data_IF_153669326763
#
_entry.id   IF_153669326763
#
_cell.length_a   1.000
_cell.length_b   1.000
_cell.length_c   1.000
_cell.angle_alpha   90.00
_cell.angle_beta   90.00
_cell.angle_gamma   90.00
#
_symmetry.space_group_name_H-M   'P 1'
#
loop_
_entity.id
_entity.type
_entity.pdbx_description
1 polymer ?
#
# COMPACT_ATOMS: atom_id res chain seq x y z
N UNK A 1 43.82 -17.93 -24.87
CA UNK A 1 42.07 -18.76 -24.02
C UNK A 1 41.96 -18.39 -22.75
N UNK A 2 41.93 -16.98 -22.59
CA UNK A 2 40.98 -16.42 -21.70
C UNK A 2 39.61 -15.17 -22.12
N UNK A 3 39.75 -15.06 -23.30
CA UNK A 3 38.86 -14.27 -23.83
C UNK A 3 37.71 -15.23 -24.11
N UNK A 4 37.49 -16.33 -24.42
CA UNK A 4 36.36 -17.90 -24.72
C UNK A 4 35.81 -18.07 -23.57
N UNK A 5 36.42 -17.57 -22.44
CA UNK A 5 35.57 -17.84 -21.08
C UNK A 5 34.46 -16.47 -20.68
N UNK A 6 34.72 -15.50 -20.76
CA UNK A 6 33.80 -14.02 -20.50
C UNK A 6 32.51 -13.93 -22.12
N UNK A 7 32.50 -15.05 -22.63
CA UNK A 7 31.30 -14.69 -23.95
C UNK A 7 30.13 -15.63 -23.33
N UNK A 8 30.25 -17.06 -22.65
CA UNK A 8 29.75 -17.77 -22.23
C UNK A 8 28.71 -17.88 -20.66
N UNK A 9 29.31 -16.84 -20.26
CA UNK A 9 28.29 -15.45 -19.47
C UNK A 9 27.36 -14.95 -19.62
N UNK A 10 27.55 -14.73 -20.96
CA UNK A 10 26.06 -14.02 -21.74
C UNK A 10 24.95 -14.90 -21.71
N UNK A 11 24.94 -15.96 -22.22
CA UNK A 11 24.02 -16.82 -22.59
C UNK A 11 23.40 -17.97 -21.71
N UNK A 12 22.05 -17.25 -21.19
CA UNK A 12 20.87 -18.35 -20.91
C UNK A 12 20.83 -17.44 -18.88
N UNK A 13 20.42 -15.85 -19.29
CA UNK A 13 19.43 -15.95 -17.42
C UNK A 13 18.52 -17.28 -17.33
N UNK A 14 18.74 -17.62 -16.26
CA UNK A 14 17.51 -18.52 -15.56
C UNK A 14 16.31 -18.41 -16.13
N UNK A 15 15.58 -19.44 -16.45
CA UNK A 15 14.47 -19.56 -17.11
C UNK A 15 13.68 -18.61 -16.00
N UNK A 16 13.73 -19.03 -14.39
CA UNK A 16 12.82 -18.65 -13.59
C UNK A 16 13.04 -17.00 -13.33
N UNK A 17 14.33 -16.67 -13.39
CA UNK A 17 14.64 -14.83 -13.30
C UNK A 17 13.90 -14.32 -14.74
N UNK A 18 13.70 -15.33 -15.53
CA UNK A 18 13.07 -14.78 -16.86
C UNK A 18 11.30 -14.22 -16.73
N UNK A 19 11.04 -15.46 -15.98
CA UNK A 19 9.77 -15.60 -15.34
C UNK A 19 8.89 -14.65 -13.97
N UNK A 20 10.23 -14.83 -13.41
CA UNK A 20 9.68 -13.55 -12.02
C UNK A 20 9.69 -12.28 -12.87
N UNK A 21 10.70 -12.00 -13.41
CA UNK A 21 11.12 -10.54 -13.54
C UNK A 21 9.11 -10.30 -15.30
N UNK A 22 9.09 -11.14 -15.73
CA UNK A 22 7.69 -11.29 -16.58
C UNK A 22 6.40 -11.14 -15.93
N UNK A 23 6.34 -11.98 -14.81
CA UNK A 23 4.99 -11.29 -13.80
C UNK A 23 5.19 -10.27 -13.20
N UNK A 24 6.33 -9.50 -13.10
CA UNK A 24 6.41 -8.28 -11.90
C UNK A 24 6.04 -6.93 -13.00
N UNK A 25 7.03 -7.47 -13.74
CA UNK A 25 6.78 -6.23 -15.14
C UNK A 25 5.21 -6.18 -15.33
N UNK A 26 4.76 -7.22 -15.87
CA UNK A 26 3.36 -7.58 -16.60
C UNK A 26 2.74 -6.61 -15.53
N UNK A 27 2.33 -7.33 -14.24
CA UNK A 27 1.91 -6.73 -13.15
C UNK A 27 1.33 -5.03 -12.99
N UNK A 28 2.81 -4.30 -13.00
CA UNK A 28 3.09 -3.04 -13.05
C UNK A 28 2.59 -2.19 -14.54
N UNK A 29 3.12 -2.79 -15.67
CA UNK A 29 2.01 -2.50 -16.87
C UNK A 29 0.68 -2.27 -17.27
N UNK A 30 0.15 -3.42 -16.24
CA UNK A 30 -1.43 -3.40 -16.01
C UNK A 30 -1.80 -2.82 -15.04
N UNK A 31 -1.05 -1.75 -14.34
CA UNK A 31 -1.68 -0.99 -13.28
C UNK A 31 -2.22 -1.76 -12.30
N UNK A 32 -1.67 -2.96 -11.99
CA UNK A 32 -2.19 -4.00 -11.08
C UNK A 32 -2.00 -3.29 -9.50
N UNK A 33 -3.18 -3.12 -8.58
CA UNK A 33 -2.64 -2.81 -7.68
C UNK A 33 -1.81 -4.73 -6.39
N UNK A 34 -2.39 -6.03 -7.32
CA UNK A 34 -1.62 -7.09 -6.62
C UNK A 34 -1.58 -7.80 -7.25
N UNK A 35 -0.25 -8.61 -6.92
CA UNK A 35 -0.06 -10.35 -8.26
C UNK A 35 -0.63 -11.10 -7.29
N UNK A 36 -0.99 -12.15 -7.64
CA UNK A 36 -1.49 -13.08 -6.79
C UNK A 36 -0.61 -14.45 -7.54
N UNK A 37 0.28 -15.08 -7.35
CA UNK A 37 0.67 -16.75 -7.75
C UNK A 37 0.11 -17.39 -6.37
N UNK A 38 -0.56 -18.55 -7.29
CA UNK A 38 -1.41 -19.55 -6.89
C UNK A 38 -1.34 -20.74 -7.20
N UNK A 39 -0.47 -21.98 -5.96
CA UNK A 39 -0.49 -23.28 -6.76
C UNK A 39 -2.08 -23.77 -6.67
N UNK A 40 -2.33 -24.39 -7.55
CA UNK A 40 -3.43 -25.27 -7.85
C UNK A 40 -2.79 -26.46 -7.73
N UNK A 41 -3.97 -27.90 -7.99
CA UNK A 41 -3.44 -29.22 -8.02
C UNK A 41 -2.86 -29.55 -8.75
N UNK A 42 -2.82 -29.47 -9.84
CA UNK A 42 -2.39 -29.32 -11.80
C UNK A 42 -1.10 -28.30 -11.94
N UNK A 43 -1.76 -27.06 -11.97
CA UNK A 43 -0.74 -26.12 -12.34
C UNK A 43 -0.44 -25.00 -11.42
N UNK A 44 0.37 -23.83 -11.50
CA UNK A 44 0.20 -22.68 -10.64
C UNK A 44 -0.23 -21.74 -11.65
N UNK A 45 -1.33 -20.38 -10.79
CA UNK A 45 -1.77 -19.42 -11.86
C UNK A 45 -1.43 -18.61 -11.10
N UNK A 46 -0.80 -17.18 -12.26
CA UNK A 46 -1.16 -15.89 -11.44
C UNK A 46 -2.34 -14.98 -12.25
N UNK A 47 -2.89 -14.53 -11.07
CA UNK A 47 -3.73 -13.44 -11.51
C UNK A 47 -3.25 -11.94 -10.92
N UNK A 48 -3.68 -11.14 -11.55
CA UNK A 48 -3.26 -9.65 -11.67
C UNK A 48 -4.87 -8.72 -11.26
N UNK A 49 -4.87 -8.40 -10.02
CA UNK A 49 -6.42 -7.19 -9.03
C UNK A 49 -5.80 -6.11 -10.27
N UNK A 50 -6.70 -5.48 -10.84
CA UNK A 50 -6.32 -4.09 -11.61
C UNK A 50 -8.33 -3.56 -11.45
N UNK A 51 -8.24 -2.22 -11.00
CA UNK A 51 -8.95 -1.92 -10.69
C UNK A 51 -10.50 -2.71 -9.47
N UNK A 52 -9.30 -3.21 -8.33
CA UNK A 52 -10.40 -4.25 -8.11
C UNK A 52 -10.91 -5.85 -8.41
N UNK A 53 -10.87 -5.33 -9.32
CA UNK A 53 -11.20 -7.20 -10.13
C UNK A 53 -9.69 -7.53 -10.38
N UNK A 54 -10.19 -9.37 -10.36
CA UNK A 54 -9.30 -10.16 -10.66
C UNK A 54 -8.87 -10.93 -12.17
N UNK A 55 -8.06 -10.73 -12.71
CA UNK A 55 -7.92 -10.64 -13.87
C UNK A 55 -6.97 -11.81 -14.28
N UNK A 56 -6.98 -13.00 -14.96
CA UNK A 56 -6.09 -13.70 -15.63
C UNK A 56 -4.95 -13.49 -16.09
N UNK A 57 -4.09 -13.74 -15.88
CA UNK A 57 -2.58 -13.71 -16.21
C UNK A 57 -1.41 -15.21 -16.62
N UNK A 58 -0.38 -15.63 -16.19
CA UNK A 58 0.28 -16.48 -16.24
C UNK A 58 -0.75 -17.67 -15.73
N UNK A 59 -0.56 -18.78 -16.56
CA UNK A 59 -0.27 -20.60 -16.16
C UNK A 59 1.27 -20.93 -16.50
N UNK A 60 1.53 -22.13 -15.55
CA UNK A 60 3.08 -22.92 -15.80
C UNK A 60 2.72 -23.60 -14.76
N UNK A 61 3.73 -24.69 -15.73
CA UNK A 61 3.74 -25.73 -14.70
C UNK A 61 4.05 -26.15 -13.43
N UNK A 62 3.65 -27.03 -12.30
CA UNK A 62 3.98 -27.13 -10.70
C UNK A 62 5.93 -26.73 -10.36
N UNK A 63 6.46 -27.69 -11.18
CA UNK A 63 7.73 -28.16 -11.26
C UNK A 63 8.17 -26.58 -10.88
N UNK A 64 7.81 -25.43 -11.90
CA UNK A 64 8.26 -24.09 -11.27
C UNK A 64 8.26 -22.95 -10.69
N UNK A 65 6.99 -23.71 -9.80
CA UNK A 65 6.74 -22.98 -8.68
C UNK A 65 7.63 -22.66 -7.00
N UNK A 66 9.00 -23.86 -7.30
CA UNK A 66 9.48 -24.59 -6.48
C UNK A 66 10.52 -22.75 -5.92
N UNK A 67 11.20 -23.08 -7.17
CA UNK A 67 12.08 -21.63 -8.09
C UNK A 67 11.64 -20.47 -7.65
N UNK A 68 10.62 -20.29 -8.21
CA UNK A 68 10.17 -19.40 -8.00
C UNK A 68 9.80 -18.13 -6.78
N UNK A 69 9.61 -19.25 -5.41
CA UNK A 69 8.75 -19.39 -4.62
C UNK A 69 10.68 -19.06 -3.87
N UNK A 70 11.48 -19.19 -4.01
CA UNK A 70 12.95 -19.05 -3.66
C UNK A 70 13.25 -17.53 -4.24
N UNK A 71 13.25 -17.48 -5.59
CA UNK A 71 13.60 -16.37 -6.05
C UNK A 71 13.09 -14.98 -5.50
N UNK A 72 11.53 -15.08 -5.01
CA UNK A 72 11.20 -14.16 -4.35
C UNK A 72 11.60 -14.10 -2.79
N UNK A 73 11.75 -14.99 -2.40
CA UNK A 73 11.89 -15.06 -1.05
C UNK A 73 13.27 -14.46 -0.35
N UNK A 74 14.66 -15.21 -1.36
CA UNK A 74 15.87 -14.27 -1.73
C UNK A 74 15.95 -12.51 -1.64
N UNK A 75 14.86 -12.17 -2.86
CA UNK A 75 14.42 -10.93 -2.80
C UNK A 75 13.99 -10.08 -1.76
N UNK A 76 12.93 -10.83 -1.07
CA UNK A 76 12.43 -10.38 -0.02
C UNK A 76 13.24 -10.57 1.21
N UNK A 77 13.91 -11.13 1.41
CA UNK A 77 14.74 -11.62 2.82
C UNK A 77 14.26 -12.44 4.00
N UNK A 78 13.27 -13.30 3.08
CA UNK A 78 12.52 -14.27 3.71
C UNK A 78 13.68 -16.31 4.20
N UNK A 79 13.01 -16.40 5.08
CA UNK A 79 13.98 -17.58 5.36
C UNK A 79 13.05 -18.78 4.30
N UNK A 80 13.87 -19.54 3.14
CA UNK A 80 13.93 -20.10 2.01
C UNK A 80 13.84 -21.68 2.77
N UNK A 81 13.76 -21.66 3.59
CA UNK A 81 13.57 -23.05 4.41
C UNK A 81 12.53 -23.14 5.10
N UNK A 82 12.05 -22.46 5.69
CA UNK A 82 10.87 -22.04 6.40
C UNK A 82 9.51 -22.33 5.33
N UNK A 83 8.59 -22.63 5.47
CA UNK A 83 7.62 -23.44 4.08
C UNK A 83 6.07 -23.83 4.94
N UNK A 84 6.22 -23.72 6.37
CA UNK A 84 4.93 -23.92 6.90
C UNK A 84 4.61 -23.13 7.49
N UNK A 85 5.33 -21.87 8.16
CA UNK A 85 4.44 -20.56 8.80
C UNK A 85 4.36 -19.55 7.64
N UNK A 86 3.79 -18.37 8.07
CA UNK A 86 3.39 -17.56 6.86
C UNK A 86 4.60 -16.76 6.67
N UNK A 87 4.79 -15.56 6.32
CA UNK A 87 6.06 -15.02 5.90
C UNK A 87 5.66 -13.59 5.30
N UNK A 88 6.04 -12.36 5.80
CA UNK A 88 6.05 -10.82 5.03
C UNK A 88 7.24 -10.48 4.70
N UNK A 89 7.36 -9.62 3.35
CA UNK A 89 8.85 -9.07 2.98
C UNK A 89 8.39 -7.82 2.69
N UNK A 90 9.70 -7.40 2.01
CA UNK A 90 9.33 -6.07 1.31
C UNK A 90 10.79 -5.71 0.08
N UNK A 91 10.43 -5.71 -1.19
CA UNK A 91 11.86 -4.96 -2.00
C UNK A 91 11.11 -4.38 -3.07
N UNK A 92 12.33 -4.30 -3.91
CA UNK A 92 11.77 -2.91 -4.59
C UNK A 92 12.28 -3.14 -5.90
N UNK A 93 12.00 -3.19 -7.39
CA UNK A 93 12.14 -3.89 -8.40
C UNK A 93 12.37 -2.33 -9.60
N UNK A 94 12.88 -1.67 -10.28
CA UNK A 94 13.34 -0.91 -11.35
C UNK A 94 12.55 -1.19 -12.67
N UNK A 95 11.62 -0.84 -12.96
CA UNK A 95 10.67 -1.24 -14.19
C UNK A 95 10.53 -0.05 -15.23
N UNK A 96 11.45 -0.01 -16.08
CA UNK A 96 11.96 0.74 -16.70
C UNK A 96 12.60 2.22 -16.04
N UNK A 97 11.91 3.35 -15.85
CA UNK A 97 12.68 4.52 -15.37
C UNK A 97 12.06 4.99 -13.77
N UNK A 98 11.04 4.38 -13.39
CA UNK A 98 10.29 3.53 -12.36
C UNK A 98 10.47 2.81 -10.99
N UNK A 99 11.30 3.39 -9.87
CA UNK A 99 11.57 2.16 -8.78
C UNK A 99 10.51 1.72 -8.56
N UNK A 100 9.98 0.78 -8.30
CA UNK A 100 8.77 0.15 -7.61
C UNK A 100 8.57 -0.46 -6.48
N UNK A 101 7.79 0.01 -5.56
CA UNK A 101 7.91 -0.90 -4.15
C UNK A 101 6.66 -2.14 -4.04
N UNK A 102 7.71 -3.46 -3.20
CA UNK A 102 6.58 -4.52 -3.70
C UNK A 102 6.95 -5.11 -2.06
N UNK A 103 5.03 -5.42 -1.50
CA UNK A 103 5.20 -5.81 -0.09
C UNK A 103 4.85 -7.63 -0.86
N UNK A 104 5.27 -8.10 0.13
CA UNK A 104 4.93 -9.20 -0.04
C UNK A 104 4.63 -10.27 1.16
N UNK A 105 3.40 -11.11 0.41
CA UNK A 105 2.87 -12.15 1.98
C UNK A 105 2.71 -13.47 1.19
N UNK A 106 3.02 -14.49 2.06
CA UNK A 106 3.79 -16.12 1.76
C UNK A 106 2.73 -16.54 2.56
N UNK A 107 1.90 -17.07 1.96
CA UNK A 107 0.88 -18.15 3.05
C UNK A 107 1.41 -20.01 2.41
N UNK A 108 1.81 -20.39 3.78
CA UNK A 108 1.34 -22.06 3.32
C UNK A 108 0.06 -22.53 2.87
N UNK A 109 -0.27 -23.05 2.13
CA UNK A 109 -1.51 -23.63 1.29
C UNK A 109 -1.63 -25.62 0.87
N UNK A 110 -2.34 -25.88 0.80
CA UNK A 110 -2.39 -27.23 0.63
C UNK A 110 -1.58 -27.66 -0.70
N UNK A 111 -1.55 -27.16 -1.43
CA UNK A 111 -0.59 -27.21 -2.81
C UNK A 111 1.17 -26.63 -3.02
N UNK A 112 1.14 -25.85 -2.01
CA UNK A 112 2.16 -25.15 -1.95
C UNK A 112 2.32 -24.31 -1.19
N UNK A 113 3.44 -22.78 -1.11
CA UNK A 113 3.17 -21.75 -1.13
C UNK A 113 2.49 -20.74 -1.91
N UNK A 114 0.82 -20.00 -1.43
CA UNK A 114 0.19 -18.72 -2.08
C UNK A 114 1.48 -17.59 -1.99
N UNK A 115 1.67 -16.77 -2.97
CA UNK A 115 2.22 -15.18 -2.61
C UNK A 115 1.51 -14.42 -3.26
N UNK A 116 1.07 -13.29 -2.51
CA UNK A 116 0.21 -12.10 -2.78
C UNK A 116 1.58 -11.29 -2.83
N UNK A 117 1.69 -10.58 -4.15
CA UNK A 117 2.28 -9.07 -3.61
C UNK A 117 1.90 -7.92 -4.37
N UNK A 118 1.62 -6.89 -3.70
CA UNK A 118 0.86 -5.89 -3.43
C UNK A 118 2.04 -4.74 -4.00
N UNK A 119 1.77 -4.19 -4.98
CA UNK A 119 2.63 -3.26 -5.63
C UNK A 119 1.92 -1.85 -5.12
N UNK A 120 3.25 -1.04 -4.67
CA UNK A 120 3.42 0.05 -4.38
C UNK A 120 4.36 1.01 -5.18
N UNK A 121 3.32 1.56 -6.23
CA UNK A 121 3.73 2.45 -7.39
C UNK A 121 3.82 4.43 -6.51
N UNK A 122 5.35 4.57 -5.94
CA UNK A 122 5.33 5.76 -5.70
C UNK A 122 5.22 6.90 -6.48
N UNK A 123 5.06 6.93 -7.93
CA UNK A 123 5.45 7.79 -8.98
C UNK A 123 3.57 8.21 -9.18
N UNK A 124 3.12 7.47 -9.17
CA UNK A 124 1.49 7.76 -9.35
C UNK A 124 0.71 8.23 -8.33
N UNK A 125 0.87 8.45 -7.12
CA UNK A 125 0.13 9.57 -6.05
C UNK A 125 -0.17 10.37 -6.85
N UNK A 126 -1.38 10.26 -7.27
CA UNK A 126 -1.87 11.48 -7.45
C UNK A 126 -2.48 12.51 -6.26
N UNK A 127 -1.71 13.72 -5.42
CA UNK A 127 -2.30 14.15 -5.01
C UNK A 127 -3.07 15.58 -5.33
N UNK A 128 -2.93 15.98 -6.35
CA UNK A 128 -4.17 16.86 -6.78
C UNK A 128 -5.67 16.54 -6.75
N UNK A 129 -6.59 17.11 -5.98
CA UNK A 129 -7.80 16.61 -5.82
C UNK A 129 -8.44 16.88 -7.22
N UNK A 130 -8.61 18.15 -7.70
CA UNK A 130 -8.44 18.29 -9.46
C UNK A 130 -8.51 17.23 -10.16
N UNK A 131 -7.55 15.48 -10.12
CA UNK A 131 -7.47 14.90 -10.58
C UNK A 131 -7.91 13.41 -10.05
N UNK A 132 -8.85 13.63 -9.13
CA UNK A 132 -9.47 12.89 -8.72
C UNK A 132 -10.74 12.18 -9.13
N UNK A 133 -11.61 13.18 -10.22
CA UNK A 133 -12.54 12.81 -11.23
C UNK A 133 -14.25 13.67 -10.00
N UNK A 134 -13.72 14.46 -9.41
CA UNK A 134 -14.75 14.77 -8.45
C UNK A 134 -15.78 15.98 -9.28
N UNK A 135 -17.28 16.15 -9.59
CA UNK A 135 -17.53 17.00 -10.15
C UNK A 135 -17.19 18.09 -9.41
N UNK A 136 -16.94 19.56 -10.60
CA UNK A 136 -16.58 20.69 -9.84
C UNK A 136 -17.13 21.46 -8.91
N UNK A 137 -18.88 20.93 -8.56
CA UNK A 137 -19.78 21.45 -7.45
C UNK A 137 -19.06 20.66 -6.48
N UNK A 138 -18.68 19.52 -6.55
CA UNK A 138 -18.69 18.69 -5.56
C UNK A 138 -16.51 18.97 -4.99
N UNK A 139 -15.97 18.89 -6.18
CA UNK A 139 -14.59 19.43 -5.65
C UNK A 139 -14.57 20.62 -5.00
N UNK A 140 -15.51 21.69 -5.63
CA UNK A 140 -15.27 22.98 -4.63
C UNK A 140 -16.05 22.91 -3.08
N UNK A 141 -16.97 22.15 -2.62
CA UNK A 141 -18.03 21.64 -1.29
C UNK A 141 -16.39 20.90 -0.51
N UNK A 142 -15.69 20.53 -1.23
CA UNK A 142 -14.76 19.41 -0.45
C UNK A 142 -13.45 20.15 -0.42
N UNK A 143 -13.29 21.44 -1.22
CA UNK A 143 -12.30 22.22 -1.09
C UNK A 143 -12.31 23.03 0.39
N UNK A 144 -13.99 23.56 0.33
CA UNK A 144 -14.26 24.69 1.55
C UNK A 144 -14.44 23.81 2.73
N UNK A 145 -14.74 22.45 2.85
CA UNK A 145 -14.77 21.80 3.74
C UNK A 145 -13.39 21.73 4.59
N UNK A 146 -12.24 21.35 3.72
CA UNK A 146 -10.97 20.69 3.82
C UNK A 146 -10.51 22.56 4.57
N UNK A 147 -10.33 23.35 3.84
CA UNK A 147 -9.83 24.93 4.69
C UNK A 147 -10.92 25.34 5.87
N UNK A 148 -11.56 24.57 6.54
CA UNK A 148 -12.30 25.08 7.55
C UNK A 148 -11.36 25.07 8.86
N UNK A 149 -11.31 25.68 9.94
CA UNK A 149 -10.28 25.65 10.59
C UNK A 149 -10.82 24.96 11.88
N UNK A 150 -11.34 24.09 12.05
CA UNK A 150 -12.04 22.92 12.71
C UNK A 150 -13.31 21.92 12.27
N UNK A 151 -13.29 20.89 12.47
CA UNK A 151 -14.37 19.93 12.34
C UNK A 151 -13.86 18.71 12.17
N UNK A 152 -14.52 17.47 11.34
CA UNK A 152 -14.29 15.94 11.12
C UNK A 152 -15.03 16.57 9.56
N UNK A 153 -14.23 15.85 9.28
CA UNK A 153 -14.16 15.40 7.67
C UNK A 153 -13.53 13.90 7.60
N UNK A 154 -15.16 13.17 7.12
CA UNK A 154 -15.14 11.66 6.70
C UNK A 154 -15.14 10.82 5.03
N UNK A 155 -14.18 10.59 4.89
CA UNK A 155 -14.16 9.91 3.61
C UNK A 155 -14.73 8.17 4.41
N UNK A 156 -15.67 7.92 4.02
CA UNK A 156 -16.88 6.69 4.09
C UNK A 156 -16.52 5.90 2.31
N UNK A 157 -16.71 4.67 2.71
CA UNK A 157 -16.89 3.48 1.43
C UNK A 157 -15.75 2.00 1.52
N UNK A 158 -15.89 1.18 0.87
CA UNK A 158 -15.22 0.26 0.98
C UNK A 158 -13.70 -0.05 0.73
N UNK A 159 -12.77 -1.35 0.89
CA UNK A 159 -11.47 -1.33 0.74
C UNK A 159 -11.63 -1.25 -0.89
N UNK A 160 -10.23 0.00 -0.80
CA UNK A 160 -9.78 0.34 -2.31
C UNK A 160 -10.79 0.82 -3.31
N UNK A 161 -11.76 1.69 -2.56
CA UNK A 161 -12.35 3.27 -3.30
C UNK A 161 -11.84 4.25 -3.46
N UNK A 162 -10.35 4.39 -3.45
CA UNK A 162 -9.63 5.50 -3.24
C UNK A 162 -9.57 6.34 -1.52
N UNK A 163 -9.84 6.03 -0.49
CA UNK A 163 -9.94 6.59 0.84
C UNK A 163 -8.71 7.48 1.18
N UNK A 164 -7.84 6.92 1.37
CA UNK A 164 -6.52 6.85 1.26
C UNK A 164 -6.19 8.20 0.28
N UNK A 165 -6.48 8.00 -0.88
CA UNK A 165 -6.00 8.56 -2.16
C UNK A 165 -6.73 10.34 -1.74
N UNK A 166 -7.89 10.32 -1.55
CA UNK A 166 -9.27 11.14 -1.00
C UNK A 166 -8.19 12.04 0.11
N UNK A 167 -7.78 11.47 1.09
CA UNK A 167 -7.02 12.33 2.29
C UNK A 167 -6.17 12.68 2.13
N UNK A 168 -5.03 11.83 1.49
CA UNK A 168 -3.77 12.74 1.16
C UNK A 168 -3.89 13.33 0.24
N UNK A 169 -4.77 13.80 -0.79
CA UNK A 169 -5.28 14.68 -1.85
C UNK A 169 -5.72 16.17 -0.60
N UNK A 170 -6.48 16.34 -0.23
CA UNK A 170 -6.81 16.63 1.06
C UNK A 170 -6.20 17.49 2.16
N UNK A 171 -4.84 16.47 2.61
CA UNK A 171 -3.80 16.59 3.25
C UNK A 171 -2.64 17.72 2.21
N UNK A 172 -2.61 17.19 0.83
CA UNK A 172 -1.51 18.06 -0.04
C UNK A 172 -2.54 19.32 -0.26
N UNK A 173 -3.70 19.72 -0.24
CA UNK A 173 -3.99 20.74 -0.23
C UNK A 173 -4.11 21.44 0.81
N UNK A 174 -3.75 20.97 1.81
CA UNK A 174 -4.10 22.17 3.40
C UNK A 174 -2.82 22.38 3.69
N UNK A 175 -1.44 21.60 3.38
CA UNK A 175 -0.39 21.38 3.54
C UNK A 175 0.56 22.66 3.42
N UNK A 176 0.90 23.37 4.52
CA UNK A 176 1.44 24.56 4.44
C UNK A 176 2.62 24.91 5.88
N UNK A 177 3.54 25.92 5.90
CA UNK A 177 4.97 25.46 6.89
C UNK A 177 3.78 26.01 8.03
N UNK A 178 2.69 26.61 8.00
CA UNK A 178 2.05 27.26 9.31
C UNK A 178 1.01 26.33 9.68
N UNK A 179 1.04 24.96 9.45
CA UNK A 179 0.15 24.20 9.82
C UNK A 179 0.88 22.97 10.48
N UNK A 180 0.66 22.65 11.78
CA UNK A 180 0.90 21.23 12.17
C UNK A 180 0.32 20.19 11.90
N UNK A 181 0.80 19.28 10.66
CA UNK A 181 -0.04 18.45 10.41
C UNK A 181 0.46 16.78 10.94
N UNK A 182 -0.22 16.23 11.55
CA UNK A 182 0.26 14.83 12.32
C UNK A 182 -0.65 13.85 11.45
N UNK A 183 -0.51 12.76 11.31
CA UNK A 183 -1.11 11.80 10.92
C UNK A 183 -1.37 10.19 11.47
N UNK A 184 -1.71 9.29 11.50
CA UNK A 184 -1.87 8.06 12.32
C UNK A 184 -2.18 6.86 11.46
N UNK A 185 -1.66 6.21 10.91
CA UNK A 185 -1.78 4.87 9.96
C UNK A 185 -1.39 3.85 9.93
N UNK A 186 -1.79 2.98 9.48
CA UNK A 186 -2.37 1.14 9.85
C UNK A 186 -2.20 0.89 8.39
N UNK A 187 -0.72 0.87 7.84
CA UNK A 187 0.39 1.13 7.71
C UNK A 187 0.47 2.42 7.02
N UNK A 188 1.76 3.24 7.48
CA UNK A 188 1.84 4.32 5.87
C UNK A 188 1.72 3.75 5.11
N UNK A 189 1.17 4.64 3.58
CA UNK A 189 1.13 3.98 2.38
C UNK A 189 2.13 4.66 1.78
N UNK A 190 2.36 6.08 2.12
CA UNK A 190 3.22 6.80 1.28
C UNK A 190 3.60 7.73 2.60
N UNK A 191 5.40 8.06 2.00
CA UNK A 191 5.36 9.34 2.82
C UNK A 191 5.50 10.38 2.34
N UNK A 192 4.79 11.69 3.34
CA UNK A 192 4.86 12.88 2.40
C UNK A 192 5.58 13.57 3.24
N UNK A 193 6.49 14.32 2.48
CA UNK A 193 7.27 15.39 3.10
C UNK A 193 6.50 16.33 3.72
N UNK A 194 6.96 17.09 4.98
CA UNK A 194 6.71 17.84 5.65
C UNK A 194 5.79 17.58 6.93
N UNK A 195 4.94 16.54 6.51
CA UNK A 195 3.94 15.78 7.24
C UNK A 195 4.44 15.10 8.46
N UNK A 196 4.38 15.15 9.68
CA UNK A 196 4.32 14.23 10.66
C UNK A 196 3.43 12.81 10.73
N UNK A 197 4.15 11.56 9.96
CA UNK A 197 3.26 10.33 9.80
C UNK A 197 4.15 9.14 11.15
N UNK A 198 2.79 8.86 11.62
CA UNK A 198 2.94 7.71 12.76
C UNK A 198 2.55 6.48 12.15
N UNK A 199 3.38 5.43 12.02
CA UNK A 199 2.86 3.73 11.50
C UNK A 199 2.56 3.57 13.06
N UNK A 200 0.87 2.99 13.09
CA UNK A 200 0.13 2.11 14.25
C UNK A 200 1.21 0.38 14.43
N UNK A 201 1.22 0.47 15.60
CA UNK A 201 2.05 -0.77 16.32
C UNK A 201 1.70 -1.57 17.30
N UNK A 202 0.28 -2.22 17.23
CA UNK A 202 -0.14 -2.85 18.01
C UNK A 202 0.76 -3.43 18.98
N UNK A 203 1.72 -3.96 18.66
CA UNK A 203 2.07 -4.77 19.28
C UNK A 203 2.70 -4.69 20.66
N UNK A 204 3.88 -3.14 20.30
CA UNK A 204 3.65 -2.71 21.24
C UNK A 204 2.66 -1.79 22.21
N UNK A 205 2.09 -1.66 21.76
CA UNK A 205 0.43 -1.03 22.57
C UNK A 205 0.42 0.76 21.71
N UNK A 206 1.33 0.78 20.99
CA UNK A 206 1.20 2.28 19.76
C UNK A 206 -0.29 2.06 18.94
N UNK A 207 -1.07 2.13 19.75
CA UNK A 207 -3.11 2.29 18.81
C UNK A 207 -3.42 3.63 18.45
N UNK A 208 -4.51 3.45 17.71
CA UNK A 208 -4.67 4.75 17.00
C UNK A 208 -5.31 6.03 18.33
N UNK A 209 -6.19 5.20 19.27
CA UNK A 209 -6.44 5.59 20.70
C UNK A 209 -5.08 6.43 21.34
N UNK A 210 -4.07 5.46 21.75
CA UNK A 210 -2.74 6.28 22.44
C UNK A 210 -2.00 7.52 21.52
N UNK A 211 -2.20 7.22 20.13
CA UNK A 211 -1.66 7.97 19.24
C UNK A 211 -2.06 9.24 19.56
N UNK A 212 -3.18 9.36 19.05
CA UNK A 212 -4.36 10.45 19.04
C UNK A 212 -4.40 11.27 20.04
N UNK A 213 -4.19 10.24 21.71
CA UNK A 213 -4.52 11.62 22.72
C UNK A 213 -3.05 11.81 22.72
N UNK A 214 -1.62 11.35 21.89
CA UNK A 214 -0.54 12.23 22.77
C UNK A 214 -0.44 13.27 21.85
N UNK A 215 -1.21 13.22 20.13
CA UNK A 215 -1.26 13.83 19.38
C UNK A 215 -1.69 15.64 20.12
N UNK A 216 -3.16 15.06 20.61
CA UNK A 216 -3.46 16.48 20.85
C UNK A 216 -2.53 17.25 22.18
N UNK A 217 -1.48 16.83 22.66
CA UNK A 217 -0.21 17.56 23.22
C UNK A 217 0.68 18.12 22.09
N UNK A 218 0.43 18.13 21.47
CA UNK A 218 1.27 18.51 20.19
C UNK A 218 1.45 19.26 19.44
N UNK A 219 0.47 20.42 20.23
CA UNK A 219 0.06 21.66 19.32
C UNK A 219 -0.18 21.79 17.37
N UNK A 220 -1.27 20.34 17.28
CA UNK A 220 -1.84 20.01 16.01
C UNK A 220 -2.37 20.85 15.87
N UNK A 221 -2.39 21.37 14.45
CA UNK A 221 -3.75 21.98 13.64
C UNK A 221 -4.51 20.99 12.81
N UNK A 222 -4.02 19.97 11.91
CA UNK A 222 -4.41 19.19 11.67
C UNK A 222 -4.27 17.85 12.18
N UNK A 223 -5.45 16.99 12.31
CA UNK A 223 -5.40 16.17 12.86
C UNK A 223 -5.81 14.53 11.72
N UNK A 224 -4.90 13.53 11.33
CA UNK A 224 -5.35 12.77 10.40
C UNK A 224 -5.21 10.93 11.24
N UNK A 225 -6.50 10.40 10.98
CA UNK A 225 -6.42 9.11 11.55
C UNK A 225 -7.19 8.65 10.24
N UNK A 226 -5.96 7.11 10.12
CA UNK A 226 -5.94 6.46 8.72
C UNK A 226 -7.84 6.10 8.45
N UNK A 227 -7.79 5.32 9.89
CA UNK A 227 -9.19 5.15 9.99
C UNK A 227 -10.08 4.59 11.05
N UNK A 228 -10.86 5.13 11.63
CA UNK A 228 -11.56 4.65 12.65
C UNK A 228 -12.60 3.29 12.84
N UNK A 229 -11.77 2.60 13.67
CA UNK A 229 -12.52 0.98 13.66
C UNK A 229 -12.95 0.73 15.53
N UNK A 230 -13.15 1.75 16.24
CA UNK A 230 -13.58 1.58 17.76
C UNK A 230 -14.06 2.77 18.00
N UNK A 231 -14.90 2.53 19.02
CA UNK A 231 -15.55 3.77 19.89
C UNK A 231 -14.66 4.61 20.56
N UNK A 232 -13.87 4.60 20.93
CA UNK A 232 -12.57 5.02 21.75
C UNK A 232 -11.96 6.20 21.07
N UNK A 233 -11.39 5.51 19.55
CA UNK A 233 -10.76 6.59 18.73
C UNK A 233 -11.87 7.63 18.24
N UNK A 234 -12.72 7.18 17.78
CA UNK A 234 -13.94 7.72 17.26
C UNK A 234 -14.09 8.75 18.32
N UNK A 235 -14.08 8.71 19.71
CA UNK A 235 -14.75 9.87 21.09
C UNK A 235 -13.78 10.93 20.79
N UNK A 236 -12.56 10.52 20.80
CA UNK A 236 -11.10 11.36 20.99
C UNK A 236 -11.37 11.94 19.48
N UNK A 237 -11.37 11.39 18.45
CA UNK A 237 -11.60 11.97 17.08
C UNK A 237 -12.77 13.05 17.52
N UNK A 238 -13.95 12.84 17.56
CA UNK A 238 -14.85 14.01 17.88
C UNK A 238 -14.75 15.24 18.83
N UNK A 239 -14.09 14.41 19.82
CA UNK A 239 -13.53 15.96 20.82
C UNK A 239 -12.96 16.84 20.41
N UNK A 240 -11.46 16.09 19.40
CA UNK A 240 -10.70 16.67 19.01
C UNK A 240 -11.63 17.78 17.87
N UNK A 241 -12.46 17.43 17.28
CA UNK A 241 -12.83 18.47 16.49
C UNK A 241 -13.60 19.26 16.71
N UNK A 242 -14.25 19.39 18.17
CA UNK A 242 -15.05 19.88 18.74
C UNK A 242 -14.02 21.14 19.59
N UNK A 243 -12.67 20.92 20.32
CA UNK A 243 -12.25 21.64 20.56
C UNK A 243 -11.10 22.51 19.54
N UNK A 244 -11.66 22.95 18.16
CA UNK A 244 -10.60 23.47 17.75
C UNK A 244 -9.80 23.01 16.74
N UNK A 245 -9.62 21.18 16.40
CA UNK A 245 -8.76 20.75 15.53
C UNK A 245 -9.33 20.40 14.20
N UNK A 246 -8.65 20.49 12.88
CA UNK A 246 -9.11 19.77 12.10
C UNK A 246 -9.00 18.47 11.71
N UNK A 247 -9.81 17.70 11.81
CA UNK A 247 -9.73 16.00 12.10
C UNK A 247 -10.33 15.28 10.47
N UNK A 248 -9.40 14.49 10.20
CA UNK A 248 -9.90 14.08 9.01
C UNK A 248 -9.63 12.29 9.10
N UNK A 249 -10.83 11.54 8.58
CA UNK A 249 -10.54 9.91 8.76
C UNK A 249 -10.90 9.77 7.77
N UNK A 250 -11.12 8.40 7.78
CA UNK A 250 -11.77 7.25 7.17
C UNK A 250 -12.70 6.55 7.85
N UNK A 251 -13.80 6.17 6.84
CA UNK A 251 -14.59 5.03 7.63
C UNK A 251 -15.31 3.67 6.49
N UNK A 252 -15.23 2.59 7.37
CA UNK A 252 -15.82 1.13 5.92
C UNK A 252 -16.99 1.46 6.63
N UNK A 253 -17.99 2.10 5.78
CA UNK A 253 -19.50 1.95 5.81
C UNK A 253 -19.66 1.55 4.06
N UNK A 254 -20.64 0.90 3.79
CA UNK A 254 -21.56 0.87 2.71
C UNK A 254 -22.27 1.73 1.77
N UNK A 255 -22.86 2.58 2.99
CA UNK A 255 -23.76 3.77 2.88
C UNK A 255 -23.52 5.18 3.66
#
# INVERSE_FOLDING_TARGET
MAEKKGVQAALEEDPIIKLTEVILIEGVRRKASDILIEPLEKNTRVRYRVDGFLQHGFEFPRSFLSSLLVRIKVVSKLNISERRLPQDGRFKLRVGDKLVDFRVAVVPSIFGEKVTLRILDKANLVLELSKLGFTEEAGQRLQEAARRPHGMLLVCGPTGCGKTTTLYSILHLVDRPTVNITTTEDPVEYEIPGINQIAINPGIGLTFAACLRSILRQDPDIIMVGEIRDGETLDIAIKAALTGHLVLSSFHAMD
#
